data_IF_878882144133
#
_entry.id   IF_878882144133
#
_cell.length_a   1.000
_cell.length_b   1.000
_cell.length_c   1.000
_cell.angle_alpha   90.00
_cell.angle_beta   90.00
_cell.angle_gamma   90.00
#
_symmetry.space_group_name_H-M   'P 1'
#
loop_
_entity.id
_entity.type
_entity.pdbx_description
1 polymer ?
#
# COMPACT_ATOMS: atom_id res chain seq x y z
N UNK A 1 -23.12 33.20 7.41
CA UNK A 1 -21.96 33.08 6.35
C UNK A 1 -21.02 32.37 6.60
N UNK A 2 -20.64 31.30 5.83
CA UNK A 2 -19.04 30.63 6.50
C UNK A 2 -18.00 31.66 6.15
N UNK A 3 -17.29 31.81 7.15
CA UNK A 3 -16.11 32.37 6.54
C UNK A 3 -15.21 31.84 6.09
N UNK A 4 -14.91 30.23 5.77
CA UNK A 4 -14.20 29.36 5.39
C UNK A 4 -14.49 29.25 4.01
N UNK A 5 -12.93 29.29 3.19
CA UNK A 5 -13.14 28.76 1.63
C UNK A 5 -13.21 26.81 1.61
N UNK A 6 -13.75 26.55 0.63
CA UNK A 6 -13.64 25.21 0.06
C UNK A 6 -12.87 25.07 -1.20
N UNK A 7 -12.10 24.77 -1.16
CA UNK A 7 -11.07 23.91 -2.35
C UNK A 7 -11.79 22.71 -2.86
N UNK A 8 -12.05 22.62 -4.38
CA UNK A 8 -12.64 21.37 -4.39
C UNK A 8 -11.35 20.86 -6.21
N UNK A 9 -10.69 19.52 -5.65
CA UNK A 9 -9.75 19.44 -6.66
C UNK A 9 -9.87 18.21 -7.28
N UNK A 10 -9.57 18.28 -8.50
CA UNK A 10 -10.46 17.05 -8.73
C UNK A 10 -9.95 17.26 -10.96
N UNK A 11 -9.94 16.02 -11.07
CA UNK A 11 -9.39 16.66 -13.00
C UNK A 11 -10.63 16.08 -13.51
N UNK A 12 -11.59 15.20 -12.96
CA UNK A 12 -12.74 15.36 -13.70
C UNK A 12 -13.80 16.24 -13.79
N UNK A 13 -13.99 17.48 -14.81
CA UNK A 13 -14.53 18.67 -15.13
C UNK A 13 -15.63 18.58 -14.77
N UNK A 14 -16.55 17.63 -15.00
CA UNK A 14 -17.88 17.49 -14.77
C UNK A 14 -18.30 17.20 -13.28
N UNK A 15 -17.27 16.16 -12.37
CA UNK A 15 -17.25 15.83 -11.13
C UNK A 15 -17.30 17.55 -10.86
N UNK A 16 -16.24 17.95 -10.75
CA UNK A 16 -15.92 19.21 -10.23
C UNK A 16 -16.87 20.34 -10.20
N UNK A 17 -17.17 20.35 -11.50
CA UNK A 17 -18.02 21.37 -11.77
C UNK A 17 -19.34 20.92 -10.91
N UNK A 18 -19.82 20.12 -11.11
CA UNK A 18 -21.54 19.71 -10.31
C UNK A 18 -20.83 19.97 -8.84
N UNK A 19 -20.06 19.72 -8.12
CA UNK A 19 -19.60 19.69 -6.63
C UNK A 19 -19.53 21.74 -6.58
N UNK A 20 -19.24 22.01 -7.27
CA UNK A 20 -19.08 23.37 -7.06
C UNK A 20 -20.33 23.78 -7.10
N UNK A 21 -21.09 23.44 -7.93
CA UNK A 21 -22.79 23.75 -8.01
C UNK A 21 -23.39 23.58 -7.00
N UNK A 22 -23.38 22.47 -6.13
CA UNK A 22 -24.02 21.91 -4.62
C UNK A 22 -23.42 23.06 -3.97
N UNK A 23 -21.75 22.96 -3.39
CA UNK A 23 -21.59 23.68 -2.55
C UNK A 23 -22.09 25.17 -2.63
N UNK A 24 -21.67 26.00 -3.59
CA UNK A 24 -22.27 27.02 -3.76
C UNK A 24 -23.54 27.41 -3.52
N UNK A 25 -24.83 25.99 -3.95
CA UNK A 25 -26.07 26.05 -3.52
C UNK A 25 -26.48 26.22 -2.42
N UNK A 26 -25.60 25.62 -1.54
CA UNK A 26 -25.79 25.85 0.00
C UNK A 26 -25.07 27.10 0.26
N UNK A 27 -24.42 27.72 -0.34
CA UNK A 27 -24.29 29.43 0.30
C UNK A 27 -22.52 28.89 0.77
N UNK A 28 -22.05 27.79 0.17
CA UNK A 28 -20.23 27.98 0.36
C UNK A 28 -19.61 28.53 -0.41
N UNK A 29 -18.70 29.25 0.47
CA UNK A 29 -17.84 29.67 -1.33
C UNK A 29 -16.49 28.57 -1.16
N UNK A 30 -17.02 28.07 -2.72
CA UNK A 30 -16.25 27.16 -3.16
C UNK A 30 -15.62 28.01 -4.16
N UNK A 31 -14.13 27.17 -4.53
CA UNK A 31 -13.36 27.44 -5.76
C UNK A 31 -12.90 25.95 -6.23
N UNK A 32 -12.99 25.67 -7.79
CA UNK A 32 -12.50 24.55 -8.16
C UNK A 32 -10.87 24.61 -8.61
N UNK A 33 -9.90 23.64 -8.76
CA UNK A 33 -8.41 23.07 -9.11
C UNK A 33 -8.87 21.89 -10.52
N UNK A 34 -8.30 21.95 -11.60
CA UNK A 34 -8.24 20.90 -12.33
C UNK A 34 -7.15 19.63 -12.05
N UNK A 35 -5.96 20.12 -11.15
CA UNK A 35 -5.00 19.12 -10.64
C UNK A 35 -4.60 19.79 -9.28
N UNK A 36 -4.10 18.49 -8.53
CA UNK A 36 -3.17 19.36 -7.24
C UNK A 36 -2.21 20.39 -7.44
N UNK A 37 -1.40 20.33 -8.78
CA UNK A 37 -0.02 21.11 -8.85
C UNK A 37 -0.74 22.62 -9.28
N UNK A 38 -1.50 22.71 -9.85
CA UNK A 38 -2.85 24.11 -10.20
C UNK A 38 -3.10 24.56 -8.77
N UNK A 39 -3.21 23.66 -7.99
CA UNK A 39 -3.88 24.11 -6.33
C UNK A 39 -2.78 24.43 -5.88
N UNK A 40 -1.52 23.69 -5.89
CA UNK A 40 -0.05 24.27 -4.88
C UNK A 40 0.53 26.08 -5.70
N UNK A 41 0.18 26.05 -7.12
CA UNK A 41 1.39 26.89 -7.51
C UNK A 41 -0.02 28.14 -7.26
N UNK A 42 -1.46 28.08 -7.12
CA UNK A 42 -2.54 29.25 -6.80
C UNK A 42 -2.46 29.24 -5.37
N UNK A 43 -1.82 28.44 -4.43
CA UNK A 43 -1.93 28.32 -2.97
C UNK A 43 -2.72 29.81 -2.51
N UNK A 44 -3.68 29.60 -1.88
CA UNK A 44 -3.98 30.52 -1.02
C UNK A 44 -3.07 30.88 0.27
N UNK A 45 -3.45 32.17 0.88
CA UNK A 45 -2.98 32.79 1.81
C UNK A 45 -3.61 32.78 3.11
N UNK A 46 -5.14 32.17 2.73
CA UNK A 46 -6.19 31.53 3.59
C UNK A 46 -5.44 30.37 4.45
N UNK A 47 -5.18 30.60 5.88
CA UNK A 47 -4.71 29.35 6.94
C UNK A 47 -5.54 28.41 7.47
N UNK A 48 -6.77 28.83 6.46
CA UNK A 48 -8.33 27.80 7.58
C UNK A 48 -8.95 27.54 6.32
N UNK A 49 -8.79 26.50 5.20
CA UNK A 49 -9.89 26.14 4.32
C UNK A 49 -10.42 24.52 4.52
N UNK A 50 -11.37 24.22 3.52
CA UNK A 50 -11.33 22.97 3.58
C UNK A 50 -10.98 22.23 2.34
N UNK A 51 -10.09 21.52 1.89
CA UNK A 51 -9.76 20.87 0.79
C UNK A 51 -10.65 19.42 0.27
N UNK A 52 -11.18 19.69 -0.77
CA UNK A 52 -12.09 18.22 -1.43
C UNK A 52 -11.56 17.74 -2.26
N UNK A 53 -10.22 16.71 -2.29
CA UNK A 53 -10.14 15.98 -3.21
C UNK A 53 -9.71 15.28 -3.87
N UNK A 54 -10.34 14.79 -5.07
CA UNK A 54 -9.94 13.80 -5.69
C UNK A 54 -8.72 12.25 -5.23
N UNK A 55 -8.84 10.81 -4.97
CA UNK A 55 -7.84 10.16 -4.60
C UNK A 55 -6.87 10.03 -5.97
N UNK A 56 -7.32 10.21 -6.98
CA UNK A 56 -6.88 8.97 -8.10
C UNK A 56 -6.86 10.13 -9.35
N UNK A 57 -6.27 11.36 -8.90
CA UNK A 57 -5.45 12.22 -10.69
C UNK A 57 -4.36 12.29 -10.63
N UNK A 58 -4.36 12.55 -11.94
CA UNK A 58 -3.29 12.41 -12.70
C UNK A 58 -1.75 13.43 -11.94
N UNK A 59 -0.63 13.05 -12.19
CA UNK A 59 0.76 13.87 -11.54
C UNK A 59 0.73 13.72 -10.25
N UNK A 60 -0.13 13.76 -9.02
CA UNK A 60 -0.46 13.92 -8.39
C UNK A 60 -1.39 13.65 -7.56
N UNK A 61 -1.45 12.22 -6.68
CA UNK A 61 -2.30 11.77 -6.03
C UNK A 61 -3.22 12.77 -4.62
N UNK A 62 -4.39 12.48 -4.73
CA UNK A 62 -4.83 13.54 -3.70
C UNK A 62 -4.61 13.29 -1.96
N UNK A 63 -4.08 12.22 -2.07
CA UNK A 63 -3.20 11.99 -0.55
C UNK A 63 -1.68 12.40 -0.33
N UNK A 64 -1.20 12.62 -1.41
CA UNK A 64 0.25 13.32 -2.15
C UNK A 64 0.03 14.75 -1.51
N UNK A 65 -1.31 15.50 -2.12
CA UNK A 65 -1.31 17.11 -2.20
C UNK A 65 -1.64 16.69 -0.48
N UNK A 66 -2.59 16.12 0.28
CA UNK A 66 -2.56 16.45 1.54
C UNK A 66 -0.89 16.51 2.42
N UNK A 67 -0.41 15.52 1.89
CA UNK A 67 0.80 15.65 2.72
C UNK A 67 1.51 16.58 2.31
N UNK A 68 1.61 17.78 1.15
CA UNK A 68 2.13 18.51 0.19
C UNK A 68 1.98 19.74 1.70
N UNK A 69 0.80 19.83 1.63
CA UNK A 69 -0.14 20.55 2.10
C UNK A 69 0.31 20.62 3.81
N UNK A 70 0.45 19.66 4.43
CA UNK A 70 1.15 19.53 6.21
C UNK A 70 2.36 19.15 5.97
N UNK A 71 3.15 20.30 5.50
CA UNK A 71 4.77 20.55 5.96
C UNK A 71 5.26 20.28 7.11
N UNK A 72 4.03 19.63 8.43
CA UNK A 72 4.53 18.87 9.42
C UNK A 72 3.69 18.39 9.98
N UNK A 73 2.52 18.56 10.37
CA UNK A 73 1.26 17.52 10.46
C UNK A 73 -0.13 17.38 9.87
N UNK A 74 -0.66 16.72 9.46
CA UNK A 74 -2.39 16.31 9.00
C UNK A 74 -3.16 15.93 9.87
N UNK A 75 -4.54 16.28 9.64
CA UNK A 75 -5.63 15.44 10.50
C UNK A 75 -6.48 15.69 9.57
N UNK A 76 -7.09 14.69 8.99
CA UNK A 76 -8.22 14.86 7.96
C UNK A 76 -8.96 13.76 8.07
N UNK A 77 -10.23 13.28 7.44
CA UNK A 77 -11.28 12.28 7.18
C UNK A 77 -11.18 11.93 5.93
N UNK A 78 -11.14 10.21 5.92
CA UNK A 78 -11.54 10.12 4.79
C UNK A 78 -12.72 9.20 4.50
N UNK A 79 -13.20 8.55 3.55
CA UNK A 79 -14.37 8.11 3.57
C UNK A 79 -14.37 7.27 2.21
N UNK A 80 -14.79 5.91 1.62
CA UNK A 80 -14.44 4.60 0.63
C UNK A 80 -15.70 4.23 0.41
N UNK A 81 -16.35 4.59 -0.22
CA UNK A 81 -17.84 3.62 -0.57
C UNK A 81 -17.24 2.23 -1.08
N UNK A 82 -18.29 1.41 -0.77
CA UNK A 82 -17.81 0.25 -1.29
C UNK A 82 -18.24 0.01 -3.32
N UNK A 83 -17.67 -0.61 -3.70
CA UNK A 83 -17.87 -0.68 -4.91
C UNK A 83 -19.10 -1.48 -5.54
N UNK A 84 -19.31 -0.80 -6.41
CA UNK A 84 -20.74 -1.20 -6.87
C UNK A 84 -21.00 -2.86 -7.08
N UNK A 85 -19.83 -3.67 -7.26
CA UNK A 85 -19.88 -5.05 -7.45
C UNK A 85 -19.97 -5.98 -6.15
N UNK A 86 -19.63 -5.03 -5.09
CA UNK A 86 -19.90 -5.31 -3.68
C UNK A 86 -20.97 -5.09 -3.17
N UNK A 87 -22.11 -4.21 -3.56
CA UNK A 87 -23.15 -4.30 -3.32
C UNK A 87 -24.72 -4.57 -4.01
N UNK A 88 -24.35 -5.10 -5.78
CA UNK A 88 -25.30 -5.75 -6.36
C UNK A 88 -24.86 -6.90 -7.20
N UNK A 89 -23.82 -6.87 -7.13
CA UNK A 89 -22.54 -8.08 -7.78
C UNK A 89 -23.76 -9.78 -8.07
N UNK A 90 -23.55 -10.02 -9.70
CA UNK A 90 -24.27 -10.87 -9.82
C UNK A 90 -24.07 -12.26 -8.80
N UNK A 91 -24.79 -13.37 -8.71
CA UNK A 91 -24.43 -14.31 -7.92
C UNK A 91 -23.66 -15.16 -8.19
N UNK A 92 -23.04 -15.44 -8.33
CA UNK A 92 -21.85 -17.10 -9.02
C UNK A 92 -22.01 -17.88 -8.16
N UNK A 93 -21.94 -19.03 -8.46
CA UNK A 93 -22.20 -20.69 -7.84
C UNK A 93 -21.17 -21.59 -8.31
N UNK A 94 -20.50 -22.11 -7.90
CA UNK A 94 -19.51 -23.08 -7.87
C UNK A 94 -19.49 -24.04 -6.92
N UNK A 95 -19.66 -25.46 -7.39
CA UNK A 95 -19.41 -27.01 -6.79
C UNK A 95 -18.48 -27.70 -6.96
N UNK A 96 -17.20 -27.81 -5.65
CA UNK A 96 -16.24 -28.71 -6.11
C UNK A 96 -16.27 -29.23 -4.47
N UNK A 97 -15.67 -30.69 -4.81
CA UNK A 97 -15.60 -31.83 -3.48
C UNK A 97 -17.16 -32.01 -2.51
N UNK A 98 -18.25 -31.56 -3.28
CA UNK A 98 -19.67 -31.51 -2.79
C UNK A 98 -20.22 -30.74 -2.19
N UNK A 99 -19.09 -29.47 -1.98
CA UNK A 99 -19.96 -28.03 -1.38
C UNK A 99 -20.41 -27.25 -2.35
N UNK A 100 -20.97 -26.75 -2.38
CA UNK A 100 -21.65 -25.56 -3.39
C UNK A 100 -21.55 -24.45 -3.15
N UNK A 101 -20.10 -23.46 -3.09
CA UNK A 101 -20.28 -21.71 -2.82
C UNK A 101 -20.71 -21.00 -3.80
N UNK A 102 -21.93 -20.15 -3.12
CA UNK A 102 -22.24 -18.89 -3.61
C UNK A 102 -21.72 -17.73 -2.88
N UNK A 103 -21.24 -17.04 -4.02
CA UNK A 103 -20.68 -15.73 -4.16
C UNK A 103 -21.86 -14.78 -4.65
N UNK A 104 -21.65 -13.56 -3.29
CA UNK A 104 -22.90 -12.90 -3.98
C UNK A 104 -22.42 -11.65 -3.37
N UNK A 105 -22.80 -10.35 -3.73
CA UNK A 105 -22.92 -8.95 -3.32
C UNK A 105 -24.06 -8.62 -1.99
N UNK A 106 -23.56 -7.46 -1.50
CA UNK A 106 -24.03 -7.26 -0.10
C UNK A 106 -24.75 -6.13 -0.30
N UNK A 107 -26.40 -5.66 -0.25
CA UNK A 107 -26.32 -4.22 -0.41
C UNK A 107 -26.28 -3.23 0.75
N UNK A 108 -26.18 -4.28 1.66
CA UNK A 108 -26.33 -3.73 3.13
C UNK A 108 -24.92 -2.79 3.74
N UNK A 109 -23.91 -2.88 2.84
CA UNK A 109 -22.49 -2.70 2.72
C UNK A 109 -22.64 -0.70 3.70
N UNK A 110 -21.99 -0.65 4.44
CA UNK A 110 -21.80 0.63 4.61
C UNK A 110 -19.86 1.21 4.30
N UNK A 111 -19.99 2.93 3.86
CA UNK A 111 -18.83 3.24 3.81
C UNK A 111 -17.91 2.86 5.09
N UNK A 112 -16.63 2.79 4.13
CA UNK A 112 -15.52 2.47 5.20
C UNK A 112 -14.99 3.79 5.32
N UNK A 113 -14.99 4.68 6.89
CA UNK A 113 -14.74 5.79 7.12
C UNK A 113 -13.48 5.65 7.69
N UNK A 114 -12.76 6.76 7.95
CA UNK A 114 -11.55 6.67 8.50
C UNK A 114 -11.26 8.12 9.05
N UNK A 115 -10.54 8.59 9.88
CA UNK A 115 -9.83 9.52 10.78
C UNK A 115 -7.93 8.84 10.48
N UNK A 116 -7.57 9.87 9.72
CA UNK A 116 -6.40 10.15 9.45
C UNK A 116 -5.24 11.23 9.80
N UNK A 117 -4.19 10.56 11.09
CA UNK A 117 -3.36 11.70 11.61
C UNK A 117 -1.60 11.21 10.94
N UNK A 118 -1.28 12.50 10.43
CA UNK A 118 0.23 12.41 9.72
C UNK A 118 0.63 13.47 10.28
N UNK A 119 2.04 13.02 10.66
CA UNK A 119 3.41 13.78 11.24
C UNK A 119 4.36 13.64 10.10
N UNK A 120 5.06 14.40 9.54
CA UNK A 120 6.41 14.18 8.62
C UNK A 120 7.47 15.53 8.96
N UNK A 121 8.56 15.34 8.95
CA UNK A 121 9.81 16.13 9.25
C UNK A 121 11.15 15.51 8.30
N UNK A 122 11.39 16.19 7.14
CA UNK A 122 12.63 16.13 6.11
C UNK A 122 13.93 17.15 6.69
N UNK A 123 14.44 16.92 6.61
CA UNK A 123 15.90 17.47 6.66
C UNK A 123 17.02 17.17 5.49
N UNK A 124 18.00 18.65 5.32
CA UNK A 124 18.66 18.09 4.72
C UNK A 124 20.07 18.00 5.22
N UNK A 125 21.26 16.63 4.82
CA UNK A 125 22.08 16.53 5.46
C UNK A 125 23.40 16.89 4.81
N UNK A 126 24.31 17.22 5.61
CA UNK A 126 25.62 17.76 5.00
C UNK A 126 26.33 16.58 3.86
N UNK A 127 27.00 17.61 3.22
CA UNK A 127 27.27 16.32 1.26
C UNK A 127 25.73 15.95 0.74
N UNK A 128 24.67 16.66 0.68
CA UNK A 128 23.73 17.03 0.17
C UNK A 128 22.96 15.68 0.14
N UNK A 129 23.41 14.83 1.34
CA UNK A 129 22.26 14.01 1.30
C UNK A 129 20.98 14.26 2.11
N UNK A 130 20.03 13.62 2.12
CA UNK A 130 18.28 14.26 2.76
C UNK A 130 18.15 12.61 3.94
N UNK A 131 17.25 13.37 4.67
CA UNK A 131 16.68 12.31 5.76
C UNK A 131 14.94 12.72 5.87
N UNK A 132 14.41 11.98 5.60
CA UNK A 132 12.85 12.27 5.75
C UNK A 132 12.34 10.95 6.95
N UNK A 133 11.73 11.53 7.84
CA UNK A 133 10.59 10.40 9.22
C UNK A 133 9.58 10.96 9.19
N UNK A 134 9.02 10.16 9.20
CA UNK A 134 7.23 10.02 8.96
C UNK A 134 6.28 9.34 9.94
N UNK A 135 5.49 9.47 10.53
CA UNK A 135 4.83 8.96 11.29
C UNK A 135 3.31 8.91 11.12
N UNK A 136 2.41 8.29 11.15
CA UNK A 136 0.84 8.09 10.78
C UNK A 136 0.03 7.08 11.42
N UNK A 137 -0.86 7.39 11.96
CA UNK A 137 -2.12 6.87 12.12
C UNK A 137 -3.31 7.37 11.82
N UNK A 138 -4.08 5.63 11.71
CA UNK A 138 -5.40 5.39 10.95
C UNK A 138 -6.56 4.90 11.80
N UNK A 139 -7.66 5.00 12.01
CA UNK A 139 -8.45 5.03 12.34
C UNK A 139 -9.54 4.72 11.30
N UNK A 140 -10.07 3.55 11.02
CA UNK A 140 -10.97 3.05 10.39
C UNK A 140 -12.47 2.82 10.80
N UNK A 141 -13.61 3.02 10.57
CA UNK A 141 -14.72 2.58 10.80
C UNK A 141 -15.09 1.78 9.98
N UNK A 142 -15.88 0.30 10.18
CA UNK A 142 -16.66 -0.08 9.33
C UNK A 142 -16.00 -1.01 8.11
N UNK A 143 -14.76 -1.39 8.75
CA UNK A 143 -13.99 -2.11 7.78
C UNK A 143 -14.17 -3.11 6.99
N UNK A 144 -13.62 -3.12 5.77
CA UNK A 144 -14.62 -4.08 4.38
C UNK A 144 -13.63 -5.17 4.70
N UNK A 145 -14.40 -6.30 4.61
CA UNK A 145 -13.78 -7.44 4.70
C UNK A 145 -14.87 -8.24 3.58
N UNK A 146 -13.92 -9.27 2.79
CA UNK A 146 -14.61 -10.53 2.70
C UNK A 146 -14.62 -11.58 3.70
N UNK A 147 -15.90 -11.82 3.99
CA UNK A 147 -16.16 -13.39 4.51
C UNK A 147 -17.03 -14.45 3.85
N UNK A 148 -16.62 -15.67 4.35
CA UNK A 148 -17.52 -17.04 3.98
C UNK A 148 -18.58 -17.03 5.41
N UNK A 149 -19.95 -16.83 4.92
CA UNK A 149 -20.85 -17.34 6.14
C UNK A 149 -20.57 -18.92 6.25
N UNK A 150 -20.41 -19.01 6.94
CA UNK A 150 -20.84 -21.20 7.64
C UNK A 150 -22.01 -21.43 7.47
N UNK A 151 -23.15 -20.89 6.61
CA UNK A 151 -24.32 -21.03 6.98
C UNK A 151 -24.66 -22.60 6.18
N UNK A 152 -24.35 -23.75 7.14
CA UNK A 152 -25.08 -24.88 6.15
C UNK A 152 -26.74 -24.75 6.48
N UNK A 153 -27.10 -24.07 5.13
CA UNK A 153 -28.40 -24.49 5.05
C UNK A 153 -28.74 -26.03 4.66
N UNK A 154 -29.06 -26.88 5.62
CA UNK A 154 -29.58 -28.06 5.31
C UNK A 154 -28.53 -29.07 5.89
N UNK A 155 -27.74 -29.45 6.34
CA UNK A 155 -27.16 -30.91 6.66
C UNK A 155 -28.31 -31.91 7.02
N UNK A 156 -29.52 -31.75 5.44
CA UNK A 156 -30.42 -33.02 5.58
C UNK A 156 -28.72 -34.53 5.12
N UNK A 157 -28.89 -35.67 5.57
CA UNK A 157 -27.55 -36.57 5.27
C UNK A 157 -27.55 -37.06 3.62
N UNK A 158 -28.03 -36.16 2.82
CA UNK A 158 -27.82 -36.48 1.50
C UNK A 158 -27.58 -35.05 0.75
N UNK A 159 -27.52 -34.14 1.05
CA UNK A 159 -27.63 -32.43 0.35
C UNK A 159 -26.29 -32.21 0.85
N UNK A 160 -25.75 -31.74 -0.92
CA UNK A 160 -24.29 -30.54 -0.63
C UNK A 160 -24.49 -29.53 0.18
N UNK A 161 -23.10 -29.32 0.82
CA UNK A 161 -23.01 -28.07 2.29
C UNK A 161 -22.81 -26.54 0.70
N UNK A 162 -23.83 -26.10 1.52
CA UNK A 162 -23.97 -24.74 1.04
C UNK A 162 -23.21 -23.75 1.29
N UNK A 163 -22.09 -22.93 1.13
CA UNK A 163 -21.18 -21.70 1.88
C UNK A 163 -21.57 -20.56 1.05
N UNK A 164 -22.34 -19.71 1.67
CA UNK A 164 -22.52 -17.85 0.92
C UNK A 164 -21.36 -17.39 1.70
N UNK A 165 -20.67 -16.80 0.17
CA UNK A 165 -19.45 -15.54 0.61
C UNK A 165 -20.07 -14.25 0.01
N UNK A 166 -19.82 -13.08 1.36
CA UNK A 166 -19.84 -11.94 0.44
C UNK A 166 -19.75 -10.96 1.42
N UNK A 167 -18.74 -9.76 0.63
CA UNK A 167 -17.94 -8.94 1.55
C UNK A 167 -19.18 -8.22 3.10
N UNK A 168 -18.47 -7.90 3.84
CA UNK A 168 -18.98 -7.58 5.40
C UNK A 168 -18.63 -6.31 5.92
N UNK A 169 -19.10 -5.64 6.21
CA UNK A 169 -18.43 -4.60 7.39
C UNK A 169 -18.25 -5.28 8.40
N UNK A 170 -16.62 -5.07 8.95
CA UNK A 170 -16.05 -5.08 10.26
C UNK A 170 -16.45 -4.36 11.13
N UNK A 171 -16.17 -3.91 12.38
CA UNK A 171 -15.76 -3.09 13.63
C UNK A 171 -14.68 -2.15 13.03
N UNK A 172 -14.24 -1.52 13.70
CA UNK A 172 -13.19 -1.57 13.82
C UNK A 172 -11.57 -1.44 13.39
N UNK A 173 -10.83 -0.99 12.12
CA UNK A 173 -9.54 -1.33 12.18
C UNK A 173 -8.52 0.09 12.55
N UNK A 174 -7.36 -0.57 13.24
CA UNK A 174 -6.58 0.61 13.49
C UNK A 174 -5.39 0.52 12.68
N UNK A 175 -4.77 0.85 12.40
CA UNK A 175 -3.59 1.39 12.03
C UNK A 175 -2.51 2.19 12.30
N UNK A 176 -0.99 2.14 12.25
CA UNK A 176 0.12 3.40 12.40
C UNK A 176 1.43 2.60 12.46
N UNK A 177 1.92 3.45 12.15
CA UNK A 177 3.14 3.49 11.35
C UNK A 177 4.34 4.02 11.81
N UNK A 178 5.41 4.22 11.24
CA UNK A 178 6.99 5.32 11.21
C UNK A 178 7.19 4.39 9.70
N UNK A 179 7.94 5.56 9.35
CA UNK A 179 8.44 5.47 7.75
C UNK A 179 9.56 6.30 8.06
N UNK A 180 10.83 5.78 7.07
CA UNK A 180 12.19 6.38 6.94
C UNK A 180 12.44 6.52 5.75
N UNK A 181 13.06 7.79 5.34
CA UNK A 181 13.74 7.50 3.58
C UNK A 181 15.32 8.34 3.68
N UNK A 182 16.21 7.55 4.00
CA UNK A 182 17.30 8.54 4.28
C UNK A 182 18.35 8.09 2.50
N UNK A 183 18.98 9.36 2.22
CA UNK A 183 19.45 8.95 0.74
C UNK A 183 20.99 9.94 1.45
N UNK A 184 22.27 9.76 1.23
CA UNK A 184 23.34 10.19 1.09
C UNK A 184 24.14 9.80 0.32
N UNK A 185 25.18 10.77 -0.19
CA UNK A 185 26.26 10.93 -0.66
C UNK A 185 27.09 10.45 0.36
N UNK A 186 28.16 9.60 0.13
CA UNK A 186 28.95 9.36 0.43
C UNK A 186 30.53 9.52 0.16
N UNK A 187 30.44 10.19 -1.13
CA UNK A 187 31.90 10.55 -1.66
C UNK A 187 32.53 9.38 -1.93
N UNK A 188 34.04 9.55 -1.85
CA UNK A 188 34.88 8.39 -2.14
C UNK A 188 35.77 7.27 -1.23
N UNK A 189 34.44 6.71 -0.73
CA UNK A 189 34.86 6.38 0.79
C UNK A 189 36.29 5.48 0.60
N UNK A 190 36.09 4.90 -0.52
CA UNK A 190 37.55 3.93 -0.79
C UNK A 190 39.22 4.24 -1.55
N UNK A 191 38.86 5.85 -1.73
CA UNK A 191 40.36 6.86 -1.99
C UNK A 191 40.61 5.96 -3.23
N UNK A 192 39.07 5.86 -4.51
CA UNK A 192 40.09 4.89 -5.47
C UNK A 192 39.45 6.07 -6.75
N UNK A 193 39.69 7.53 -6.34
CA UNK A 193 38.60 8.48 -7.24
C UNK A 193 37.05 8.25 -7.67
N UNK A 194 36.59 7.43 -7.06
CA UNK A 194 35.11 6.91 -7.05
C UNK A 194 34.02 7.85 -6.28
N UNK A 195 32.59 7.34 -6.34
CA UNK A 195 31.61 8.25 -5.81
C UNK A 195 30.72 6.94 -5.46
N UNK A 196 30.61 6.67 -4.03
CA UNK A 196 29.42 6.12 -3.54
C UNK A 196 27.89 6.70 -2.88
N UNK A 197 27.04 6.20 -3.30
CA UNK A 197 26.03 6.88 -2.53
C UNK A 197 25.22 5.41 -1.74
N UNK A 198 24.28 5.79 -0.76
CA UNK A 198 23.77 5.26 -0.29
C UNK A 198 22.06 5.45 0.12
N UNK A 199 20.87 4.39 -0.28
CA UNK A 199 19.64 4.90 -0.91
C UNK A 199 19.12 4.03 0.67
N UNK A 200 18.20 4.08 1.65
CA UNK A 200 17.56 3.36 2.51
C UNK A 200 15.80 3.97 2.24
N UNK A 201 14.81 2.98 2.18
CA UNK A 201 13.60 3.06 2.37
C UNK A 201 12.77 2.26 3.61
N UNK A 202 12.58 2.79 4.88
CA UNK A 202 12.48 1.72 5.71
C UNK A 202 10.98 1.99 6.36
N UNK A 203 10.07 1.20 6.49
CA UNK A 203 8.55 1.29 7.36
C UNK A 203 8.54 0.36 7.91
N UNK A 204 7.89 0.40 8.97
CA UNK A 204 7.45 -0.04 10.13
C UNK A 204 6.07 0.06 10.54
N UNK A 205 5.16 -0.62 10.26
CA UNK A 205 3.72 -0.93 10.45
C UNK A 205 2.98 -1.32 11.42
N UNK A 206 1.43 -1.15 12.37
CA UNK A 206 1.45 -2.27 13.51
C UNK A 206 -0.82 -2.21 12.87
N UNK A 207 -1.19 -2.82 12.54
CA UNK A 207 -2.24 -3.12 12.18
C UNK A 207 -2.74 -3.93 12.86
N UNK A 208 -4.36 -3.73 13.30
CA UNK A 208 -5.33 -4.69 13.66
C UNK A 208 -6.42 -4.29 13.42
N UNK A 209 -7.62 -5.14 13.00
CA UNK A 209 -9.19 -5.40 12.83
C UNK A 209 -9.91 -6.03 13.81
N UNK A 210 -11.10 -5.31 13.92
CA UNK A 210 -12.10 -6.24 14.39
C UNK A 210 -13.36 -6.71 12.67
N UNK A 211 -13.18 -8.13 12.70
CA UNK A 211 -13.82 -8.85 11.79
C UNK A 211 -15.26 -9.87 12.81
N UNK A 212 -15.38 -8.97 13.88
CA UNK A 212 -16.71 -9.29 14.33
C UNK A 212 -16.47 -10.85 15.31
N UNK A 213 -17.84 -11.11 15.49
CA UNK A 213 -17.92 -12.75 16.60
C UNK A 213 -17.18 -14.07 15.67
N UNK A 214 -17.46 -13.91 14.59
CA UNK A 214 -16.58 -15.33 13.34
C UNK A 214 -15.34 -14.95 13.39
N UNK A 215 -14.24 -14.40 13.29
CA UNK A 215 -13.17 -14.22 12.19
C UNK A 215 -12.58 -13.30 14.16
N UNK A 216 -12.65 -12.69 14.93
CA UNK A 216 -12.35 -12.49 16.22
C UNK A 216 -12.16 -11.08 15.96
N UNK A 217 -12.28 -10.42 17.47
CA UNK A 217 -12.25 -8.87 17.22
C UNK A 217 -11.26 -8.09 17.65
N UNK A 218 -9.64 -9.18 17.42
CA UNK A 218 -8.27 -8.44 17.16
C UNK A 218 -7.69 -9.06 16.57
N UNK A 219 -7.57 -8.87 14.67
CA UNK A 219 -6.79 -9.93 13.91
C UNK A 219 -5.66 -9.10 13.26
N UNK A 220 -4.57 -9.52 12.98
CA UNK A 220 -3.33 -9.06 11.94
C UNK A 220 -4.21 -8.65 10.83
N UNK A 221 -4.24 -6.84 10.15
CA UNK A 221 -4.52 -7.06 8.55
C UNK A 221 -3.85 -7.51 7.46
N UNK A 222 -4.90 -8.39 7.05
CA UNK A 222 -4.21 -9.07 5.64
C UNK A 222 -3.35 -8.31 4.67
N UNK A 223 -2.58 -8.59 4.14
CA UNK A 223 -1.05 -8.18 3.53
C UNK A 223 -0.49 -7.25 3.96
N UNK A 224 -0.32 -6.85 5.35
CA UNK A 224 0.12 -5.91 5.83
C UNK A 224 1.36 -6.54 6.69
N UNK A 225 2.68 -6.19 6.03
CA UNK A 225 3.80 -6.67 6.37
C UNK A 225 4.23 -5.63 7.99
N UNK A 226 4.24 -6.02 8.79
CA UNK A 226 5.05 -5.47 9.94
C UNK A 226 6.26 -4.30 9.60
N UNK A 227 7.20 -4.84 8.45
CA UNK A 227 8.09 -4.36 8.01
C UNK A 227 8.26 -4.60 6.79
N UNK A 228 8.67 -3.20 6.13
CA UNK A 228 8.95 -2.91 4.49
C UNK A 228 10.12 -2.40 4.76
N UNK A 229 11.38 -2.85 3.62
CA UNK A 229 12.61 -2.03 3.48
C UNK A 229 13.06 -2.37 2.11
N UNK A 230 14.00 -1.01 1.92
CA UNK A 230 14.88 -1.02 0.71
C UNK A 230 16.32 -0.79 1.15
N UNK A 231 17.23 -1.12 0.49
CA UNK A 231 18.53 -0.26 1.28
C UNK A 231 19.29 -0.42 -0.79
N UNK A 232 20.00 0.66 -1.10
CA UNK A 232 21.04 0.46 -2.23
C UNK A 232 22.49 1.26 -2.16
N UNK A 233 23.05 0.23 -2.33
CA UNK A 233 24.69 0.75 -2.06
C UNK A 233 24.88 1.17 -3.48
N UNK A 234 25.54 2.53 -4.23
CA UNK A 234 25.99 2.48 -5.36
C UNK A 234 27.30 3.06 -5.09
N UNK A 235 27.51 2.26 -6.34
CA UNK A 235 29.44 2.82 -6.07
C UNK A 235 29.99 3.31 -7.92
N UNK A 236 30.22 4.33 -8.54
CA UNK A 236 30.71 4.61 -10.00
C UNK A 236 32.04 5.49 -9.60
N UNK A 237 32.70 4.79 -10.68
CA UNK A 237 34.23 5.06 -11.06
C UNK A 237 34.70 4.82 -12.26
N UNK A 238 34.40 6.69 -13.17
CA UNK A 238 34.68 6.71 -14.24
C UNK A 238 33.59 5.98 -15.12
N UNK A 239 33.83 4.99 -15.95
CA UNK A 239 32.76 4.63 -17.14
C UNK A 239 31.82 3.29 -16.36
N UNK A 240 32.28 3.09 -14.97
CA UNK A 240 32.40 1.78 -14.59
C UNK A 240 31.01 2.17 -13.15
N UNK A 241 29.90 1.23 -12.97
CA UNK A 241 29.11 1.74 -11.88
C UNK A 241 28.52 0.13 -11.15
N UNK A 242 28.52 0.04 -9.89
CA UNK A 242 28.34 -1.20 -9.05
C UNK A 242 26.90 -0.54 -8.31
N UNK A 243 25.76 -1.41 -8.47
CA UNK A 243 24.94 -1.20 -7.08
C UNK A 243 24.28 -2.32 -6.82
N UNK A 244 23.97 -2.60 -5.55
CA UNK A 244 23.73 -3.47 -4.56
C UNK A 244 22.66 -3.21 -3.58
N UNK A 245 21.93 -4.17 -4.54
CA UNK A 245 20.31 -3.72 -3.52
C UNK A 245 19.58 -4.66 -2.75
N UNK A 246 19.10 -4.23 -1.72
CA UNK A 246 18.52 -5.32 -0.62
C UNK A 246 16.89 -4.79 -0.42
N UNK A 247 16.14 -5.32 -1.36
CA UNK A 247 14.54 -5.81 -0.52
C UNK A 247 14.45 -6.63 0.71
N UNK A 248 13.25 -6.25 1.53
CA UNK A 248 13.18 -7.02 2.80
C UNK A 248 11.63 -6.73 2.74
N UNK A 249 10.88 -7.50 3.26
CA UNK A 249 9.06 -8.16 3.15
C UNK A 249 9.36 -8.88 4.11
N UNK A 250 8.75 -7.70 5.32
CA UNK A 250 8.59 -9.00 6.88
C UNK A 250 6.90 -9.75 6.62
N UNK A 251 7.30 -10.86 7.60
CA UNK A 251 6.41 -11.82 7.94
C UNK A 251 4.96 -11.13 7.86
N UNK A 252 3.63 -11.55 7.59
CA UNK A 252 2.55 -11.13 6.77
C UNK A 252 1.38 -12.13 7.18
N UNK A 253 0.33 -11.69 7.28
CA UNK A 253 -0.80 -12.40 7.19
C UNK A 253 -1.77 -12.41 6.11
N UNK A 254 -2.02 -13.61 5.06
CA UNK A 254 -2.40 -13.70 3.77
C UNK A 254 -3.74 -14.20 3.82
N UNK A 255 -4.08 -15.40 4.61
CA UNK A 255 -5.82 -15.08 4.63
C UNK A 255 -6.01 -15.77 6.08
N UNK A 256 -7.68 -15.38 6.59
CA UNK A 256 -8.05 -15.72 7.81
C UNK A 256 -8.75 -17.39 7.84
N UNK A 257 -8.56 -18.07 8.49
CA UNK A 257 -9.56 -19.11 9.09
C UNK A 257 -9.26 -20.34 7.57
N UNK A 258 -8.15 -20.86 7.58
CA UNK A 258 -8.21 -21.79 6.06
C UNK A 258 -8.54 -22.83 6.24
N UNK A 259 -7.82 -23.72 7.57
CA UNK A 259 -8.63 -24.95 7.96
C UNK A 259 -10.27 -24.81 8.72
N UNK A 260 -10.78 -23.81 8.90
CA UNK A 260 -12.13 -23.35 9.65
C UNK A 260 -12.21 -24.31 11.41
N UNK A 261 -10.77 -23.99 11.72
CA UNK A 261 -10.86 -24.84 12.90
C UNK A 261 -10.82 -23.48 13.88
N UNK A 262 -11.45 -24.11 15.43
CA UNK A 262 -11.30 -23.11 16.36
C UNK A 262 -10.30 -22.14 17.06
N UNK A 263 -10.06 -21.25 16.75
CA UNK A 263 -9.29 -20.14 17.17
C UNK A 263 -7.86 -19.41 16.10
N UNK A 264 -7.09 -18.90 16.22
CA UNK A 264 -6.49 -17.70 15.32
C UNK A 264 -5.19 -18.91 14.80
N UNK A 265 -5.36 -20.20 15.08
CA UNK A 265 -3.89 -20.76 14.89
C UNK A 265 -4.11 -21.41 13.43
N UNK A 266 -4.78 -21.56 12.77
CA UNK A 266 -5.13 -22.35 11.16
C UNK A 266 -5.32 -21.19 10.51
N UNK A 267 -4.81 -19.53 10.75
CA UNK A 267 -4.37 -18.88 9.56
C UNK A 267 -3.29 -18.53 8.77
N UNK A 268 -3.28 -18.48 7.38
CA UNK A 268 -2.19 -18.73 6.74
C UNK A 268 -0.96 -17.55 6.81
N UNK A 269 0.18 -18.04 7.36
CA UNK A 269 1.12 -16.61 7.03
C UNK A 269 2.00 -17.07 6.00
N UNK A 270 2.47 -15.36 5.79
CA UNK A 270 3.77 -15.78 4.78
C UNK A 270 5.11 -15.19 5.10
N UNK A 271 5.94 -15.76 4.90
CA UNK A 271 7.28 -15.84 5.96
C UNK A 271 7.95 -14.52 5.56
N UNK A 272 9.02 -13.99 6.29
CA UNK A 272 9.65 -12.50 5.78
C UNK A 272 10.58 -13.04 4.74
N UNK A 273 10.80 -12.43 3.63
CA UNK A 273 11.69 -12.60 2.56
C UNK A 273 12.63 -11.39 2.42
N UNK A 274 13.82 -11.62 2.29
CA UNK A 274 15.26 -10.80 1.77
C UNK A 274 16.10 -11.31 0.76
N UNK A 275 15.42 -10.29 -0.48
CA UNK A 275 16.60 -10.43 -1.90
C UNK A 275 17.13 -9.33 -1.81
N UNK A 276 18.82 -10.05 -2.35
CA UNK A 276 19.60 -9.21 -2.47
C UNK A 276 19.80 -8.97 -3.83
N UNK A 277 20.34 -8.32 -4.47
CA UNK A 277 20.36 -7.93 -5.83
C UNK A 277 21.76 -7.43 -6.39
N UNK A 278 22.17 -7.36 -7.43
CA UNK A 278 23.12 -7.03 -7.85
C UNK A 278 23.00 -6.56 -9.58
N UNK A 279 23.74 -5.13 -9.37
CA UNK A 279 23.73 -4.60 -10.67
C UNK A 279 25.35 -4.30 -11.29
N UNK A 280 25.87 -4.28 -12.22
CA UNK A 280 27.31 -3.27 -12.57
C UNK A 280 27.02 -3.20 -14.18
N UNK A 281 27.88 -2.09 -13.92
CA UNK A 281 27.45 -1.44 -15.47
C UNK A 281 28.54 -0.48 -16.48
N UNK A 282 28.46 -0.92 -17.42
CA UNK A 282 29.97 -0.01 -18.40
C UNK A 282 29.20 0.67 -19.60
N UNK A 283 29.68 1.76 -19.29
CA UNK A 283 29.50 2.71 -20.46
C UNK A 283 30.87 2.62 -21.90
N UNK A 284 30.80 2.68 -22.89
CA UNK A 284 31.93 2.15 -23.47
C UNK A 284 31.96 3.51 -24.15
N UNK A 285 31.24 4.26 -24.69
CA UNK A 285 30.94 5.55 -24.93
C UNK A 285 29.43 6.45 -24.34
N UNK A 286 29.28 7.23 -25.39
CA UNK A 286 28.25 7.86 -25.01
C UNK A 286 26.69 7.39 -25.33
N UNK A 287 26.76 6.49 -26.34
CA UNK A 287 25.82 5.75 -26.79
C UNK A 287 25.86 4.56 -26.17
N UNK A 288 26.90 3.49 -25.82
CA UNK A 288 26.67 2.57 -25.73
C UNK A 288 27.15 1.67 -24.01
N UNK A 289 25.87 1.30 -23.76
CA UNK A 289 25.94 0.80 -22.13
C UNK A 289 25.85 -0.92 -22.04
N UNK A 290 26.40 -1.26 -21.54
CA UNK A 290 26.29 -2.73 -21.03
C UNK A 290 25.59 -2.64 -19.75
N UNK A 291 24.63 -3.51 -19.29
CA UNK A 291 24.43 -3.53 -17.88
C UNK A 291 24.36 -5.39 -18.04
N UNK A 292 24.71 -5.62 -16.22
CA UNK A 292 24.72 -6.89 -16.02
C UNK A 292 24.03 -6.93 -14.46
N UNK A 293 22.74 -7.57 -14.83
CA UNK A 293 22.04 -7.69 -13.79
C UNK A 293 21.87 -8.81 -13.20
N UNK A 294 21.78 -9.36 -11.94
CA UNK A 294 21.94 -10.66 -11.28
C UNK A 294 20.94 -10.24 -10.01
N UNK A 295 19.87 -10.82 -10.37
CA UNK A 295 18.72 -10.66 -9.44
C UNK A 295 18.14 -11.73 -8.06
N UNK A 296 18.27 -12.03 -7.55
CA UNK A 296 18.33 -12.72 -5.87
C UNK A 296 19.34 -13.28 -5.62
N UNK A 297 20.59 -12.48 -5.46
CA UNK A 297 22.17 -13.13 -5.65
C UNK A 297 22.53 -14.50 -4.44
N UNK A 298 21.11 -14.55 -3.27
CA UNK A 298 21.49 -15.29 -2.10
C UNK A 298 20.49 -16.51 -2.63
N UNK A 299 19.55 -16.42 -3.61
CA UNK A 299 18.84 -17.43 -3.92
C UNK A 299 17.80 -17.62 -2.40
N UNK A 300 17.25 -16.60 -1.99
CA UNK A 300 16.03 -16.51 -1.36
C UNK A 300 14.70 -17.04 -1.65
N UNK A 301 13.53 -17.88 -0.96
CA UNK A 301 12.41 -17.82 -1.39
C UNK A 301 11.81 -16.68 -1.69
N UNK A 302 10.96 -17.02 -3.27
CA UNK A 302 9.96 -15.50 -3.33
C UNK A 302 8.68 -15.45 -2.45
N UNK A 303 8.52 -16.80 -2.16
CA UNK A 303 7.13 -16.97 -1.31
C UNK A 303 7.16 -18.28 -0.54
N UNK A 304 6.72 -18.01 0.93
CA UNK A 304 6.73 -19.36 1.42
C UNK A 304 5.33 -18.73 2.37
N UNK A 305 4.83 -19.61 2.30
CA UNK A 305 3.20 -19.27 3.03
C UNK A 305 3.60 -20.77 4.09
N UNK A 306 2.77 -20.68 5.24
CA UNK A 306 2.49 -21.60 6.36
C UNK A 306 1.19 -21.50 6.82
N UNK A 307 0.30 -22.26 7.66
CA UNK A 307 -0.43 -22.47 8.43
C UNK A 307 0.03 -22.31 9.87
N UNK A 308 -0.16 -20.84 10.69
CA UNK A 308 0.36 -20.53 12.18
C UNK A 308 0.99 -19.76 11.78
N UNK A 309 1.21 -18.45 12.67
CA UNK A 309 2.21 -17.75 13.17
C UNK A 309 3.65 -18.41 12.75
N UNK A 310 3.98 -19.17 13.82
CA UNK A 310 4.89 -20.03 14.37
C UNK A 310 5.32 -21.73 13.51
N UNK A 311 4.54 -21.52 12.58
CA UNK A 311 3.45 -22.99 11.74
C UNK A 311 4.84 -23.39 11.06
N UNK A 312 5.02 -24.66 10.24
CA UNK A 312 5.85 -25.31 9.42
C UNK A 312 4.36 -25.77 8.53
N UNK A 313 3.33 -26.15 8.78
CA UNK A 313 2.06 -26.49 8.31
C UNK A 313 1.75 -26.10 6.99
N UNK A 314 1.14 -27.07 6.33
CA UNK A 314 0.31 -26.95 5.00
C UNK A 314 1.46 -26.00 4.33
N UNK A 315 2.94 -25.92 4.27
CA UNK A 315 3.51 -24.86 2.90
C UNK A 315 2.97 -24.89 1.99
N UNK A 316 3.40 -23.84 0.98
CA UNK A 316 3.16 -23.40 -0.22
C UNK A 316 4.46 -22.42 -0.40
N UNK A 317 5.24 -22.89 -1.41
CA UNK A 317 6.59 -22.56 -1.81
C UNK A 317 6.64 -22.02 -3.10
N UNK A 318 6.81 -21.17 -3.59
CA UNK A 318 7.57 -20.81 -4.72
C UNK A 318 9.27 -20.00 -4.81
N UNK A 319 9.88 -20.79 -5.71
CA UNK A 319 11.45 -20.32 -5.53
C UNK A 319 11.24 -19.99 -7.24
N UNK A 320 11.71 -18.46 -7.68
CA UNK A 320 11.87 -18.18 -8.77
C UNK A 320 13.69 -17.93 -9.21
N UNK A 321 14.15 -18.93 -8.08
CA UNK A 321 15.63 -18.89 -8.12
C UNK A 321 16.92 -17.67 -8.08
N UNK A 322 17.90 -17.70 -8.70
CA UNK A 322 18.76 -16.63 -9.53
C UNK A 322 18.55 -16.34 -10.74
N UNK A 323 18.40 -15.11 -11.01
CA UNK A 323 18.31 -14.80 -12.82
C UNK A 323 19.31 -13.76 -13.18
N UNK A 324 20.28 -13.94 -14.16
CA UNK A 324 21.06 -13.31 -14.68
C UNK A 324 20.95 -12.90 -16.31
N UNK A 325 20.45 -11.37 -16.26
CA UNK A 325 20.16 -10.80 -17.54
C UNK A 325 21.39 -10.15 -17.76
N UNK A 326 22.08 -9.93 -19.17
CA UNK A 326 22.84 -9.20 -19.98
C UNK A 326 22.06 -8.25 -21.09
N UNK A 327 22.28 -7.27 -21.08
CA UNK A 327 21.85 -6.04 -21.68
C UNK A 327 22.91 -5.27 -22.17
N UNK A 328 22.86 -4.99 -23.39
CA UNK A 328 23.64 -4.02 -24.51
C UNK A 328 22.61 -3.09 -25.02
N UNK A 329 22.56 -1.87 -24.75
CA UNK A 329 22.28 -0.69 -25.31
C UNK A 329 23.14 0.13 -26.30
N UNK A 330 22.79 0.38 -27.32
CA UNK A 330 22.90 1.39 -28.23
C UNK A 330 21.96 2.36 -28.79
N UNK A 331 22.28 3.93 -28.82
CA UNK A 331 21.62 4.61 -29.14
C UNK A 331 22.12 5.57 -30.38
N UNK A 332 21.07 5.19 -31.40
CA UNK A 332 21.66 5.57 -33.10
C UNK A 332 21.18 7.29 -33.23
#
# INVERSE_FOLDING_TARGET
MTQHSVFVIDDDQALRDSLLMLLRGEGIRARGFPSATAFLDALPEERTACVITDLRMPQMEGAELIRHLSRWAAAWRSYSRPAFMQLGGGVRTETLDGVTTVTRGNPDLKSADAWNLDLSHQTWLPGGGALSLSAYAKQIDHYLYESGSSLDVGVVPDEAAVRVVMPRNGGRGDTRGLEMEWFQPLGDPFDLGGQASLDLNLSRQWSRVDLGQILGRSQPMLNAPEWLGNAELAYAQGRAAAYLSLNYTGAYLSAYDVLKAEGDWDNLWVRSVARLDARARWRFDERTRLDVIVTNLTGAYSYWAHVGRDGAALSDVVDSGRRVVVSLRSVF
#
